data_IF_857906146134
#
_entry.id   IF_857906146134
#
_cell.length_a   1.000
_cell.length_b   1.000
_cell.length_c   1.000
_cell.angle_alpha   90.00
_cell.angle_beta   90.00
_cell.angle_gamma   90.00
#
_symmetry.space_group_name_H-M   'P 1'
#
loop_
_entity.id
_entity.type
_entity.pdbx_description
1 polymer ?
#
# COMPACT_ATOMS: atom_id res chain seq x y z
N UNK A 1 7.86 -23.39 -6.54
CA UNK A 1 8.39 -21.72 -6.50
C UNK A 1 7.07 -20.96 -6.59
N UNK A 2 5.80 -21.46 -6.61
CA UNK A 2 4.43 -20.58 -6.45
C UNK A 2 4.22 -20.34 -4.88
N UNK A 3 4.29 -21.30 -3.81
CA UNK A 3 3.82 -20.93 -2.11
C UNK A 3 4.73 -19.45 -1.91
N UNK A 4 6.19 -19.48 -1.91
CA UNK A 4 6.99 -18.20 -1.28
C UNK A 4 6.06 -17.48 -1.98
N UNK A 5 5.89 -17.01 -3.02
CA UNK A 5 5.56 -15.80 -4.13
C UNK A 5 3.99 -15.57 -3.23
N UNK A 6 3.14 -16.65 -3.18
CA UNK A 6 2.07 -16.04 -2.80
C UNK A 6 2.34 -15.54 -1.03
N UNK A 7 2.80 -16.26 -0.42
CA UNK A 7 3.15 -16.01 1.04
C UNK A 7 3.54 -14.34 1.62
N UNK A 8 4.12 -13.91 0.43
CA UNK A 8 5.37 -12.73 0.70
C UNK A 8 4.14 -11.86 -0.26
N UNK A 9 3.37 -12.00 -0.91
CA UNK A 9 1.90 -11.77 -1.30
C UNK A 9 1.42 -11.19 -0.40
N UNK A 10 0.57 -12.32 -0.12
CA UNK A 10 -0.42 -12.36 1.51
C UNK A 10 0.49 -11.44 2.75
N UNK A 11 1.70 -11.47 2.82
CA UNK A 11 2.23 -10.84 4.14
C UNK A 11 2.00 -9.42 3.31
N UNK A 12 2.60 -9.29 2.34
CA UNK A 12 2.53 -7.24 2.04
C UNK A 12 1.24 -6.92 1.76
N UNK A 13 0.14 -7.34 1.64
CA UNK A 13 -1.04 -6.70 1.48
C UNK A 13 -1.58 -6.75 2.84
N UNK A 14 -1.50 -7.63 3.92
CA UNK A 14 -1.78 -7.47 5.49
C UNK A 14 -0.80 -6.73 5.87
N UNK A 15 0.38 -6.36 5.69
CA UNK A 15 1.22 -4.85 5.97
C UNK A 15 0.79 -3.58 5.70
N UNK A 16 -0.15 -3.33 4.25
CA UNK A 16 -0.41 -1.99 3.82
C UNK A 16 -1.70 -1.94 4.40
N UNK A 17 -2.63 -2.90 4.72
CA UNK A 17 -3.92 -2.95 5.05
C UNK A 17 -3.90 -2.46 6.06
N UNK A 18 -3.51 -2.90 7.15
CA UNK A 18 -3.18 -2.47 8.85
C UNK A 18 -2.49 -1.00 9.07
N UNK A 19 -1.44 -0.73 7.68
CA UNK A 19 -0.97 0.41 8.02
C UNK A 19 -1.89 1.39 7.24
N UNK A 20 -2.54 1.32 6.29
CA UNK A 20 -4.32 2.32 6.22
C UNK A 20 -4.58 2.40 7.51
N UNK A 21 -4.97 1.33 7.89
CA UNK A 21 -6.20 1.46 9.19
C UNK A 21 -5.02 2.13 10.35
N UNK A 22 -3.82 2.04 10.43
CA UNK A 22 -3.39 2.74 11.50
C UNK A 22 -3.23 4.63 11.33
N UNK A 23 -3.14 4.93 9.73
CA UNK A 23 -2.81 6.27 9.25
C UNK A 23 -4.26 6.66 8.89
N UNK A 24 -5.61 5.90 9.17
CA UNK A 24 -6.98 6.56 9.47
C UNK A 24 -6.28 6.54 10.77
N UNK A 25 -6.95 5.94 11.61
CA UNK A 25 -6.84 5.48 13.43
C UNK A 25 -6.41 6.73 14.25
N UNK A 26 -4.90 6.87 13.08
CA UNK A 26 -4.13 8.04 14.01
C UNK A 26 -4.40 9.16 13.65
N UNK A 27 -5.72 9.13 12.92
CA UNK A 27 -5.65 10.67 12.39
C UNK A 27 -4.35 11.76 11.56
N UNK A 28 -3.31 10.82 11.49
CA UNK A 28 -2.14 11.39 10.85
C UNK A 28 -2.47 12.08 9.64
N UNK A 29 -3.25 12.01 8.62
CA UNK A 29 -3.94 12.26 7.46
C UNK A 29 -5.12 12.80 7.34
N UNK A 30 -5.69 13.62 7.69
CA UNK A 30 -7.45 13.91 7.86
C UNK A 30 -7.86 13.60 6.25
N UNK A 31 -6.83 14.41 5.70
CA UNK A 31 -7.67 14.36 4.01
C UNK A 31 -6.13 13.74 3.26
N UNK A 32 -5.35 13.43 3.64
CA UNK A 32 -4.60 12.82 2.78
C UNK A 32 -4.71 10.75 2.91
N UNK A 33 -5.06 11.07 4.12
CA UNK A 33 -5.80 9.46 4.66
C UNK A 33 -6.81 8.74 4.05
N UNK A 34 -7.82 10.03 3.25
CA UNK A 34 -8.82 9.43 2.46
C UNK A 34 -8.76 9.11 1.33
N UNK A 35 -7.60 10.03 0.41
CA UNK A 35 -7.40 9.71 -0.39
C UNK A 35 -6.29 8.43 -0.63
N UNK A 36 -5.45 8.12 0.25
CA UNK A 36 -4.55 7.31 0.23
C UNK A 36 -5.66 5.49 0.54
N UNK A 37 -6.87 5.73 1.37
CA UNK A 37 -7.68 4.42 1.23
C UNK A 37 -7.73 4.65 0.33
N UNK A 38 -8.60 5.28 -0.81
CA UNK A 38 -9.21 5.03 -1.88
C UNK A 38 -8.30 4.59 -2.79
N UNK A 39 -6.82 5.14 -2.77
CA UNK A 39 -5.78 4.18 -3.72
C UNK A 39 -5.52 2.92 -3.31
N UNK A 40 -5.60 2.56 -2.39
CA UNK A 40 -5.30 1.10 -1.31
C UNK A 40 -6.36 0.21 -2.17
N UNK A 41 -7.85 0.69 -1.75
CA UNK A 41 -8.69 0.06 -2.07
C UNK A 41 -8.84 -0.45 -3.76
N UNK A 42 -8.38 0.43 -4.72
CA UNK A 42 -8.02 0.14 -5.92
C UNK A 42 -7.52 -0.89 -6.07
N UNK A 43 -6.15 -0.96 -5.23
CA UNK A 43 -4.63 -1.13 -5.37
C UNK A 43 -5.17 -2.81 -5.27
N UNK A 44 -5.25 -2.62 -4.03
CA UNK A 44 -5.47 -4.22 -3.37
C UNK A 44 -5.72 -5.15 -3.94
N UNK A 45 -7.35 -5.09 -5.25
CA UNK A 45 -7.66 -6.24 -6.24
C UNK A 45 -6.39 -6.07 -7.30
N UNK A 46 -5.82 -4.97 -7.85
CA UNK A 46 -4.69 -5.01 -8.54
C UNK A 46 -3.72 -6.04 -8.54
N UNK A 47 -3.31 -5.77 -7.50
CA UNK A 47 -2.38 -6.32 -6.82
C UNK A 47 -2.74 -8.16 -6.95
N UNK A 48 -3.56 -8.22 -6.12
CA UNK A 48 -4.05 -9.76 -6.32
C UNK A 48 -4.01 -10.08 -7.37
N UNK A 49 -4.91 -9.19 -8.45
CA UNK A 49 -4.61 -9.34 -9.92
C UNK A 49 -3.50 -9.93 -10.69
N UNK A 50 -2.25 -9.00 -10.71
CA UNK A 50 -1.39 -9.14 -11.13
C UNK A 50 -0.09 -9.99 -10.54
N UNK A 51 -0.43 -10.77 -9.54
CA UNK A 51 0.53 -11.71 -8.62
C UNK A 51 -0.43 -12.93 -9.38
N UNK A 52 -1.83 -12.95 -9.57
CA UNK A 52 -2.34 -14.37 -10.00
C UNK A 52 -1.32 -14.54 -11.53
N UNK A 53 -1.86 -12.90 -12.07
CA UNK A 53 -1.30 -13.02 -13.77
C UNK A 53 0.37 -13.01 -13.85
N UNK A 54 0.91 -12.15 -13.65
CA UNK A 54 1.92 -11.75 -14.16
C UNK A 54 3.29 -12.39 -13.22
N UNK A 55 2.86 -13.18 -12.23
CA UNK A 55 4.10 -13.88 -11.61
C UNK A 55 5.12 -12.72 -10.43
N UNK A 56 6.50 -13.11 -10.65
CA UNK A 56 7.30 -12.01 -9.79
C UNK A 56 7.99 -10.86 -10.51
N UNK A 57 7.45 -10.47 -11.70
CA UNK A 57 7.29 -8.96 -12.04
C UNK A 57 6.49 -7.97 -11.94
N UNK A 58 5.24 -9.24 -11.58
CA UNK A 58 4.12 -8.28 -11.54
C UNK A 58 3.93 -7.57 -9.84
N UNK A 59 4.58 -8.72 -9.22
CA UNK A 59 5.29 -8.82 -7.79
C UNK A 59 6.06 -7.52 -7.45
N UNK A 60 6.74 -7.54 -8.14
CA UNK A 60 8.22 -6.27 -8.15
C UNK A 60 8.08 -5.18 -8.65
N UNK A 61 6.90 -5.01 -9.24
CA UNK A 61 6.28 -3.80 -9.84
C UNK A 61 5.04 -2.90 -8.95
N UNK A 62 4.75 -3.98 -8.22
CA UNK A 62 3.58 -3.79 -7.09
C UNK A 62 4.27 -3.32 -6.02
N UNK A 63 5.51 -3.75 -5.65
CA UNK A 63 6.47 -3.07 -4.68
C UNK A 63 7.06 -1.75 -4.85
N UNK A 64 7.56 -1.30 -6.02
CA UNK A 64 8.07 -0.11 -6.76
C UNK A 64 6.87 0.58 -6.08
N UNK A 65 5.45 0.40 -6.78
CA UNK A 65 4.58 1.20 -6.31
C UNK A 65 3.95 1.61 -5.33
N UNK A 66 4.15 0.73 -4.47
CA UNK A 66 3.69 1.13 -2.96
C UNK A 66 5.16 1.97 -2.25
N UNK A 67 6.45 1.60 -2.76
CA UNK A 67 7.42 2.02 -2.00
C UNK A 67 7.20 3.99 -2.55
N UNK A 68 6.31 3.99 -3.56
CA UNK A 68 6.42 6.01 -3.73
C UNK A 68 4.87 6.02 -3.38
N UNK A 69 4.25 5.52 -3.01
CA UNK A 69 3.00 5.71 -2.19
C UNK A 69 3.69 6.30 -1.05
N UNK A 70 4.50 5.68 0.12
CA UNK A 70 5.36 5.23 1.14
C UNK A 70 5.31 6.66 1.09
N UNK A 71 6.68 7.11 0.17
CA UNK A 71 7.39 8.59 0.51
C UNK A 71 6.79 9.49 0.10
N UNK A 72 4.95 9.43 -0.53
CA UNK A 72 4.19 10.44 -0.40
C UNK A 72 3.62 10.56 0.63
N UNK A 73 3.04 9.48 1.42
CA UNK A 73 2.75 9.34 2.72
C UNK A 73 3.64 10.42 3.66
N UNK A 74 4.74 9.91 3.40
CA UNK A 74 5.74 10.56 4.89
C UNK A 74 6.07 11.85 4.37
N UNK A 75 6.06 12.16 3.16
CA UNK A 75 6.24 13.99 2.53
C UNK A 75 4.69 14.56 3.28
N UNK A 76 3.65 13.83 2.84
CA UNK A 76 2.40 14.99 3.09
C UNK A 76 2.22 14.73 4.72
N UNK A 77 2.74 14.01 5.40
CA UNK A 77 2.56 13.56 6.72
C UNK A 77 2.99 14.29 7.68
N UNK A 78 4.65 15.23 7.00
CA UNK A 78 5.87 15.98 7.40
C UNK A 78 5.51 17.38 7.48
N UNK A 79 4.75 17.56 5.89
CA UNK A 79 3.78 18.66 5.89
C UNK A 79 2.21 19.41 6.76
N UNK A 80 1.67 18.22 7.08
CA UNK A 80 0.93 18.21 7.67
C UNK A 80 0.97 18.57 9.39
N UNK A 81 1.88 18.79 9.80
CA UNK A 81 2.21 18.77 11.25
C UNK A 81 2.77 20.54 11.33
N UNK A 82 2.84 21.01 10.13
CA UNK A 82 3.41 22.45 9.97
C UNK A 82 1.75 23.28 9.86
N UNK A 83 1.07 23.33 11.31
CA UNK A 83 0.46 24.37 11.22
C UNK A 83 0.06 24.78 12.90
#
# INVERSE_FOLDING_TARGET
MTDITFLLAAIFVIINVVQTWLIFACKLLVKGGLVIGAMELVEAPLIIYLIMKGGMVGFATVVLVEIVQWLLIAYFSTKSKIN
#
